data_IF_525429949833
#
_entry.id   IF_525429949833
#
_cell.length_a   1.000
_cell.length_b   1.000
_cell.length_c   1.000
_cell.angle_alpha   90.00
_cell.angle_beta   90.00
_cell.angle_gamma   90.00
#
_symmetry.space_group_name_H-M   'P 1'
#
loop_
_entity.id
_entity.type
_entity.pdbx_description
1 polymer ?
#
# COMPACT_ATOMS: atom_id res chain seq x y z
N UNK A 1 -13.64 -8.75 -14.85
CA UNK A 1 -12.93 -7.88 -16.02
C UNK A 1 -12.78 -6.90 -15.28
N UNK A 2 -12.05 -5.57 -14.82
CA UNK A 2 -11.96 -4.74 -14.25
C UNK A 2 -11.90 -3.51 -15.27
N UNK A 3 -11.74 -2.54 -14.82
CA UNK A 3 -11.89 -1.02 -15.26
C UNK A 3 -10.34 -0.47 -14.68
N UNK A 4 -9.74 0.56 -15.46
CA UNK A 4 -8.51 1.29 -15.40
C UNK A 4 -9.12 2.26 -16.48
N UNK A 5 -8.74 3.61 -15.61
CA UNK A 5 -8.50 5.16 -15.66
C UNK A 5 -7.17 5.28 -15.49
N UNK A 6 -6.02 5.83 -16.29
CA UNK A 6 -5.05 5.97 -16.13
C UNK A 6 -4.21 7.44 -16.88
N UNK A 7 -3.27 8.19 -15.92
CA UNK A 7 -3.14 9.36 -16.21
C UNK A 7 -1.22 8.86 -16.40
N UNK A 8 -0.88 9.74 -17.82
CA UNK A 8 0.35 9.59 -17.75
C UNK A 8 0.58 11.07 -18.31
N UNK A 9 2.30 11.47 -18.03
CA UNK A 9 3.01 12.65 -18.03
C UNK A 9 3.41 12.58 -19.80
N UNK A 10 3.56 13.66 -20.02
CA UNK A 10 4.75 14.04 -21.16
C UNK A 10 5.34 12.95 -21.93
N UNK A 11 6.33 12.41 -20.97
CA UNK A 11 6.98 11.26 -21.45
C UNK A 11 6.57 10.08 -21.80
N UNK A 12 5.17 9.63 -21.14
CA UNK A 12 3.98 8.80 -21.58
C UNK A 12 3.86 7.66 -20.49
N UNK A 13 4.78 8.31 -19.24
CA UNK A 13 5.16 7.20 -17.72
C UNK A 13 3.72 7.44 -17.27
N UNK A 14 3.16 6.43 -16.61
CA UNK A 14 1.91 6.28 -16.13
C UNK A 14 2.39 7.32 -14.88
N UNK A 15 1.12 8.12 -14.02
CA UNK A 15 1.27 8.97 -12.89
C UNK A 15 0.35 8.76 -11.87
N UNK A 16 -1.37 8.17 -12.49
CA UNK A 16 -1.64 7.86 -11.52
C UNK A 16 -2.80 6.32 -12.45
N UNK A 17 -3.00 5.91 -11.66
CA UNK A 17 -4.14 4.63 -11.83
C UNK A 17 -5.17 4.77 -11.11
N UNK A 18 -6.75 4.99 -11.62
CA UNK A 18 -7.97 4.32 -10.95
C UNK A 18 -8.29 3.47 -11.58
N UNK A 19 -8.16 2.24 -10.99
CA UNK A 19 -8.84 0.82 -10.58
C UNK A 19 -10.33 0.53 -10.39
N UNK A 20 -10.68 -0.08 -10.79
CA UNK A 20 -12.11 -0.34 -10.46
C UNK A 20 -12.37 -2.23 -10.91
N UNK A 21 -12.71 -3.04 -9.65
CA UNK A 21 -13.01 -4.86 -10.24
C UNK A 21 -13.96 -5.46 -9.15
N UNK A 22 -14.43 -6.47 -9.56
CA UNK A 22 -15.57 -7.47 -8.91
C UNK A 22 -14.42 -7.11 -7.64
N UNK A 23 -13.07 -7.84 -7.52
CA UNK A 23 -12.13 -7.96 -6.11
C UNK A 23 -12.19 -6.46 -5.39
N UNK A 24 -12.42 -4.94 -5.90
CA UNK A 24 -12.33 -3.82 -5.17
C UNK A 24 -11.70 -3.37 -6.16
N UNK A 25 -11.62 -2.22 -5.49
CA UNK A 25 -11.14 -0.12 -6.02
C UNK A 25 -9.57 0.02 -5.72
N UNK A 26 -8.88 0.67 -6.37
CA UNK A 26 -7.46 1.41 -5.95
C UNK A 26 -7.15 2.43 -6.92
N UNK A 27 -6.71 3.15 -5.81
CA UNK A 27 -6.03 4.07 -6.25
C UNK A 27 -4.79 4.44 -5.96
N UNK A 28 -3.89 4.73 -7.50
CA UNK A 28 -2.46 4.60 -7.25
C UNK A 28 -1.81 5.89 -8.09
N UNK A 29 -0.42 6.09 -7.18
CA UNK A 29 -0.05 7.34 -7.48
C UNK A 29 1.42 6.82 -7.28
N UNK A 30 2.18 7.16 -8.59
CA UNK A 30 3.27 6.78 -8.77
C UNK A 30 4.45 8.00 -8.89
N UNK A 31 4.89 7.81 -8.04
CA UNK A 31 6.56 8.79 -7.65
C UNK A 31 7.43 8.80 -9.04
N UNK A 32 8.56 9.63 -8.80
CA UNK A 32 9.41 9.16 -9.83
C UNK A 32 10.42 8.11 -9.51
N UNK A 33 10.27 7.24 -10.98
CA UNK A 33 10.93 5.53 -11.12
C UNK A 33 10.42 4.81 -11.29
N UNK A 34 8.80 5.03 -11.35
CA UNK A 34 7.81 4.12 -11.28
C UNK A 34 7.61 2.91 -9.94
N UNK A 35 8.26 3.70 -9.20
CA UNK A 35 7.78 2.79 -7.93
C UNK A 35 6.72 3.98 -7.10
N UNK A 36 5.07 2.87 -7.19
CA UNK A 36 4.10 3.47 -6.35
C UNK A 36 4.32 4.28 -5.09
N UNK A 37 3.97 5.23 -4.96
CA UNK A 37 4.24 6.33 -3.76
C UNK A 37 3.02 6.25 -2.71
N UNK A 38 1.66 6.43 -3.25
CA UNK A 38 0.46 6.42 -2.48
C UNK A 38 -0.23 5.26 -3.25
N UNK A 39 -0.87 4.21 -2.18
CA UNK A 39 -2.10 3.18 -2.79
C UNK A 39 -3.30 3.37 -1.89
N UNK A 40 -4.45 3.42 -2.50
CA UNK A 40 -5.52 3.44 -1.35
C UNK A 40 -6.08 2.46 -1.92
N UNK A 41 -6.60 1.33 -1.47
CA UNK A 41 -7.59 0.32 -1.72
C UNK A 41 -8.98 0.14 -0.64
N UNK A 42 -10.04 -0.65 -1.63
CA UNK A 42 -10.77 -1.44 -0.82
C UNK A 42 -11.18 -2.85 -1.29
N UNK A 43 -10.86 -4.03 -0.38
CA UNK A 43 -10.80 -5.50 -1.22
C UNK A 43 -10.06 -5.96 -2.09
N UNK A 44 -8.92 -4.89 -2.75
CA UNK A 44 -8.19 -5.16 -3.61
C UNK A 44 -6.92 -4.98 -3.37
N UNK A 45 -5.83 -6.19 -3.76
CA UNK A 45 -4.79 -6.39 -3.09
C UNK A 45 -3.68 -5.30 -3.59
N UNK A 46 -2.70 -4.86 -2.25
CA UNK A 46 -2.09 -3.68 -2.38
C UNK A 46 -0.68 -4.03 -2.88
N UNK A 47 0.14 -4.11 -3.95
CA UNK A 47 1.37 -4.37 -4.14
C UNK A 47 2.60 -4.33 -3.49
N UNK A 48 2.20 -2.93 -2.04
CA UNK A 48 2.70 -2.75 -1.32
C UNK A 48 2.91 -3.70 -0.31
N UNK A 49 1.71 -4.64 -0.44
CA UNK A 49 1.60 -5.12 1.39
C UNK A 49 1.35 -6.83 0.33
N UNK A 50 1.28 -7.70 1.49
CA UNK A 50 1.56 -9.14 1.19
C UNK A 50 -0.28 -9.55 0.62
N UNK A 51 -1.19 -9.09 1.34
CA UNK A 51 -2.39 -9.30 1.60
C UNK A 51 -3.27 -8.44 2.08
N UNK A 52 -4.53 -7.85 1.26
CA UNK A 52 -5.68 -7.28 2.06
C UNK A 52 -7.32 -7.07 1.74
N UNK A 53 -7.57 -8.10 2.45
CA UNK A 53 -9.39 -8.11 1.43
C UNK A 53 -10.06 -6.53 2.38
N UNK A 54 -9.08 -5.81 2.84
CA UNK A 54 -9.92 -4.41 4.04
C UNK A 54 -9.78 -3.54 3.20
N UNK A 55 -9.91 -2.22 3.56
CA UNK A 55 -9.50 -0.91 3.13
C UNK A 55 -7.80 -0.64 3.69
N UNK A 56 -7.11 -0.45 2.53
CA UNK A 56 -6.04 0.13 3.44
C UNK A 56 -5.49 1.42 2.13
N UNK A 57 -4.60 1.99 3.22
CA UNK A 57 -4.02 3.45 2.61
C UNK A 57 -2.42 2.84 3.29
N UNK A 58 -1.82 2.95 1.73
CA UNK A 58 -0.41 2.91 2.09
C UNK A 58 0.33 4.00 1.51
N UNK A 59 1.39 4.70 2.07
CA UNK A 59 2.64 5.92 1.51
C UNK A 59 3.63 5.08 1.56
N UNK A 60 4.41 5.08 1.21
CA UNK A 60 5.93 4.96 0.81
C UNK A 60 6.93 6.17 0.27
N UNK A 61 7.36 6.23 0.90
CA UNK A 61 9.12 7.15 -0.01
C UNK A 61 10.42 6.66 -0.75
N UNK A 62 10.91 7.51 -1.57
CA UNK A 62 12.18 6.74 -2.57
C UNK A 62 13.19 5.90 -1.52
N UNK A 63 12.94 6.18 -0.18
CA UNK A 63 14.21 5.85 1.00
C UNK A 63 13.38 4.29 1.33
N UNK A 64 12.40 4.20 1.38
CA UNK A 64 12.06 2.42 1.69
C UNK A 64 11.30 3.10 3.06
N UNK A 65 10.92 4.08 3.46
CA UNK A 65 10.22 4.11 4.61
C UNK A 65 8.77 4.28 4.51
N UNK A 66 7.65 3.53 4.68
CA UNK A 66 6.27 3.43 4.77
C UNK A 66 5.16 3.94 5.97
N UNK A 67 4.40 4.39 5.27
CA UNK A 67 3.26 4.40 6.55
C UNK A 67 1.74 3.66 5.48
N UNK A 68 1.21 3.07 6.63
CA UNK A 68 0.12 2.01 6.47
C UNK A 68 -1.00 2.52 7.85
N UNK A 69 -2.16 2.97 6.76
CA UNK A 69 -3.20 2.83 7.51
C UNK A 69 -4.28 1.97 7.30
N UNK A 70 -5.18 1.18 7.89
CA UNK A 70 -5.95 -0.32 7.75
C UNK A 70 -4.85 -1.27 8.42
N UNK A 71 -5.54 -2.19 7.56
CA UNK A 71 -5.22 -3.82 8.35
C UNK A 71 -3.65 -4.19 7.47
N UNK A 72 -2.63 -4.45 8.17
CA UNK A 72 -1.74 -4.87 7.60
C UNK A 72 -1.12 -6.01 8.50
N UNK A 73 -0.33 -7.31 7.89
CA UNK A 73 0.52 -8.18 8.65
C UNK A 73 1.46 -7.66 8.94
N UNK A 74 1.79 -7.87 9.91
CA UNK A 74 2.43 -7.54 11.44
C UNK A 74 3.69 -9.29 11.59
N UNK A 75 5.29 -8.81 11.13
CA UNK A 75 5.82 -10.03 11.29
C UNK A 75 6.98 -9.35 12.54
N UNK A 76 6.96 -10.41 13.45
CA UNK A 76 7.20 -10.12 14.99
C UNK A 76 8.66 -10.30 14.88
N UNK A 77 9.80 -9.45 14.84
CA UNK A 77 11.45 -9.79 14.60
C UNK A 77 11.92 -11.05 15.46
N UNK A 78 11.46 -11.29 16.62
CA UNK A 78 12.33 -12.02 17.16
C UNK A 78 11.54 -13.59 17.49
N UNK A 79 10.18 -13.46 16.63
CA UNK A 79 9.48 -15.03 16.57
C UNK A 79 9.54 -15.61 15.42
N UNK A 80 9.37 -14.44 14.56
CA UNK A 80 8.69 -14.51 13.01
C UNK A 80 7.23 -14.67 12.86
N UNK A 81 6.65 -14.98 14.30
CA UNK A 81 4.90 -14.80 14.34
C UNK A 81 4.31 -13.70 13.20
N UNK A 82 3.33 -13.64 12.26
CA UNK A 82 2.53 -12.93 11.61
C UNK A 82 1.72 -12.66 12.51
N UNK A 83 1.07 -11.29 12.84
CA UNK A 83 0.16 -10.57 13.56
C UNK A 83 -0.81 -10.09 12.54
N UNK A 84 -1.68 -9.88 12.04
CA UNK A 84 -2.47 -9.34 11.08
C UNK A 84 -3.10 -7.44 12.22
N UNK A 85 -2.82 -6.91 11.83
CA UNK A 85 -3.69 -5.95 12.53
C UNK A 85 -5.51 -5.39 12.10
N UNK A 86 -5.80 -4.81 13.24
CA UNK A 86 -7.38 -3.71 13.00
C UNK A 86 -7.44 -3.17 11.69
N UNK A 87 -8.51 -3.27 11.30
CA UNK A 87 -8.90 -1.92 9.68
C UNK A 87 -8.37 -0.69 10.49
N UNK A 88 -8.22 -0.59 11.42
CA UNK A 88 -8.63 0.99 12.63
C UNK A 88 -7.25 1.14 12.61
N UNK A 89 -6.14 0.62 12.19
CA UNK A 89 -4.63 0.61 12.84
C UNK A 89 -3.91 1.84 11.74
N UNK A 90 -2.80 2.43 12.45
CA UNK A 90 -1.94 2.80 11.68
C UNK A 90 -0.35 1.93 12.31
N UNK A 91 0.34 2.33 11.21
CA UNK A 91 1.51 1.23 11.29
C UNK A 91 2.81 2.25 10.70
N UNK A 92 3.81 2.41 10.65
CA UNK A 92 4.99 3.03 10.28
C UNK A 92 6.25 2.11 9.95
N UNK A 93 7.00 1.98 9.39
CA UNK A 93 7.73 1.14 9.36
C UNK A 93 9.30 2.02 8.64
N UNK A 94 10.33 1.44 8.81
CA UNK A 94 11.80 1.98 8.68
C UNK A 94 11.92 1.43 7.32
N UNK A 95 13.34 1.60 6.76
CA UNK A 95 13.87 1.80 5.20
C UNK A 95 14.01 0.30 5.01
N UNK A 96 14.04 -0.77 6.19
CA UNK A 96 14.25 -2.38 6.60
C UNK A 96 12.88 -3.26 6.94
N UNK A 97 11.74 -2.52 6.96
CA UNK A 97 10.89 -3.15 6.80
C UNK A 97 10.45 -3.23 8.11
N UNK A 98 11.11 -2.79 9.60
CA UNK A 98 10.89 -2.61 10.60
C UNK A 98 9.79 -2.16 11.15
N UNK A 99 8.58 -2.48 12.01
CA UNK A 99 7.76 -1.57 12.85
C UNK A 99 8.76 -0.71 13.60
N UNK A 100 8.30 0.33 13.37
CA UNK A 100 9.22 1.94 14.33
C UNK A 100 7.82 2.58 14.90
N UNK A 101 6.81 2.26 15.13
CA UNK A 101 5.77 3.15 16.05
C UNK A 101 4.39 2.20 14.97
N UNK A 102 3.50 2.39 16.30
CA UNK A 102 2.25 1.52 15.66
C UNK A 102 0.85 2.15 16.70
N UNK A 103 -0.01 2.68 15.81
CA UNK A 103 -1.47 2.71 16.89
C UNK A 103 -2.32 1.80 16.26
N UNK A 104 -3.50 1.31 17.18
CA UNK A 104 -4.79 0.80 16.93
C UNK A 104 -4.92 1.40 16.32
#
# INVERSE_FOLDING_TARGET
MGSTLGLRDASGMRRADLMVGRDGSALALGGMNLKTTLWLSTGRRNPLLEESDTPTLSISDSKGFETIIGSTDLVTPSTGETHKTSAASVVLFDKDKNVIWQAP
#
